data_IF_241842107655
#
_entry.id   IF_241842107655
#
_cell.length_a   1.000
_cell.length_b   1.000
_cell.length_c   1.000
_cell.angle_alpha   90.00
_cell.angle_beta   90.00
_cell.angle_gamma   90.00
#
_symmetry.space_group_name_H-M   'P 1'
#
loop_
_entity.id
_entity.type
_entity.pdbx_description
1 polymer ?
#
# COMPACT_ATOMS: atom_id res chain seq x y z
N UNK A 1 -9.71 -7.61 3.72
CA UNK A 1 -11.30 -6.92 3.61
C UNK A 1 -11.01 -5.32 2.31
N UNK A 2 -9.80 -4.78 2.70
CA UNK A 2 -9.81 -3.39 1.90
C UNK A 2 -10.20 -3.78 0.33
N UNK A 3 -9.34 -4.87 -0.22
CA UNK A 3 -9.88 -4.96 -1.92
C UNK A 3 -11.13 -5.47 -1.75
N UNK A 4 -11.67 -6.98 -1.68
CA UNK A 4 -12.97 -7.35 -1.41
C UNK A 4 -13.92 -6.55 -1.09
N UNK A 5 -14.13 -5.64 -0.36
CA UNK A 5 -15.52 -5.23 0.34
C UNK A 5 -14.72 -3.88 -0.23
N UNK A 6 -13.77 -3.00 0.11
CA UNK A 6 -14.11 -1.09 -0.63
C UNK A 6 -14.02 -1.14 -1.76
N UNK A 7 -13.11 -2.02 -2.54
CA UNK A 7 -12.75 -2.18 -4.01
C UNK A 7 -13.65 -2.88 -5.10
N UNK A 8 -14.35 -3.22 -4.53
CA UNK A 8 -15.31 -5.10 -4.83
C UNK A 8 -15.91 -4.76 -6.46
N UNK A 9 -16.09 -3.09 -6.90
CA UNK A 9 -16.93 -2.88 -8.21
C UNK A 9 -15.80 -2.02 -8.65
N UNK A 10 -14.36 -2.03 -8.48
CA UNK A 10 -13.26 -1.58 -9.30
C UNK A 10 -12.56 -2.26 -9.60
N UNK A 11 -11.52 -3.01 -8.04
CA UNK A 11 -10.35 -4.15 -8.56
C UNK A 11 -10.91 -5.40 -7.67
N UNK A 12 -11.65 -5.28 -7.02
CA UNK A 12 -12.02 -7.00 -6.51
C UNK A 12 -12.12 -7.84 -6.91
N UNK A 13 -13.23 -7.83 -8.54
CA UNK A 13 -13.55 -8.82 -9.48
C UNK A 13 -12.05 -9.98 -9.87
N UNK A 14 -11.21 -9.07 -10.00
CA UNK A 14 -9.94 -9.45 -10.85
C UNK A 14 -8.28 -9.89 -9.73
N UNK A 15 -8.93 -9.68 -7.88
CA UNK A 15 -7.94 -9.89 -7.19
C UNK A 15 -8.04 -11.39 -6.61
N UNK A 16 -6.85 -11.81 -6.38
CA UNK A 16 -7.14 -13.18 -5.31
C UNK A 16 -6.88 -12.70 -4.13
N UNK A 17 -7.80 -13.49 -3.39
CA UNK A 17 -7.95 -13.12 -1.82
C UNK A 17 -6.39 -13.36 -1.34
N UNK A 18 -5.38 -14.02 -1.86
CA UNK A 18 -4.20 -14.08 -1.05
C UNK A 18 -3.06 -13.40 -1.95
N UNK A 19 -2.53 -13.21 -0.35
CA UNK A 19 -1.06 -11.59 -0.83
C UNK A 19 -0.32 -11.92 -0.19
N UNK A 20 0.94 -11.95 -0.91
CA UNK A 20 2.41 -11.79 -0.17
C UNK A 20 2.77 -11.02 0.43
N UNK A 21 3.15 -11.03 1.58
CA UNK A 21 3.90 -9.71 1.88
C UNK A 21 5.33 -9.70 2.00
N UNK A 22 6.19 -8.68 1.94
CA UNK A 22 7.93 -8.62 1.80
C UNK A 22 8.05 -7.81 2.96
N UNK A 23 8.52 -7.53 3.66
CA UNK A 23 9.08 -6.76 5.27
C UNK A 23 10.30 -6.37 4.85
N UNK A 24 10.83 -5.10 4.58
CA UNK A 24 12.15 -4.90 4.13
C UNK A 24 12.47 -3.35 5.94
N UNK A 25 13.23 -3.93 6.95
CA UNK A 25 13.26 -2.81 8.38
C UNK A 25 11.70 -2.40 8.09
N UNK A 26 11.07 -0.96 7.88
CA UNK A 26 10.29 0.00 8.05
C UNK A 26 9.06 -0.13 6.99
N UNK A 27 9.78 -0.78 6.15
CA UNK A 27 9.00 -0.83 5.25
C UNK A 27 8.54 -2.18 4.22
N UNK A 28 7.59 -1.96 3.82
CA UNK A 28 6.37 -3.51 3.06
C UNK A 28 6.27 -3.45 1.90
N UNK A 29 6.23 -4.18 0.88
CA UNK A 29 5.04 -4.52 -0.35
C UNK A 29 4.50 -6.01 -0.11
N UNK A 30 3.31 -5.29 -0.65
CA UNK A 30 2.21 -6.35 -1.02
C UNK A 30 1.82 -6.21 -2.35
N UNK A 31 1.83 -7.89 -2.52
CA UNK A 31 1.68 -8.40 -3.92
C UNK A 31 0.57 -9.26 -4.20
N UNK A 32 -0.53 -8.46 -4.65
CA UNK A 32 -1.61 -10.03 -5.00
C UNK A 32 -1.16 -10.99 -6.03
N UNK A 33 -1.68 -11.92 -6.43
CA UNK A 33 -1.39 -12.65 -7.01
C UNK A 33 -2.69 -12.17 -8.22
N UNK A 34 -2.25 -11.88 -9.76
CA UNK A 34 -3.32 -11.87 -10.69
C UNK A 34 -4.16 -12.82 -11.80
N UNK A 35 -4.86 -12.64 -11.81
CA UNK A 35 -4.80 -14.31 -12.46
C UNK A 35 -4.24 -15.37 -13.35
N UNK A 36 -3.21 -15.30 -13.12
CA UNK A 36 -2.21 -15.63 -13.52
C UNK A 36 -1.84 -16.63 -12.45
N UNK A 37 -1.70 -16.39 -11.05
CA UNK A 37 -1.56 -17.44 -10.50
C UNK A 37 -1.30 -18.87 -10.38
N UNK A 38 -2.32 -19.49 -10.48
CA UNK A 38 -2.63 -21.02 -10.85
C UNK A 38 -1.53 -21.49 -11.75
N UNK A 39 -1.18 -21.07 -12.60
CA UNK A 39 -0.16 -21.17 -13.46
C UNK A 39 1.06 -21.05 -12.75
N UNK A 40 1.43 -20.18 -11.75
CA UNK A 40 2.70 -20.30 -11.16
C UNK A 40 2.85 -21.44 -10.19
N UNK A 41 1.92 -21.76 -9.42
CA UNK A 41 1.68 -22.75 -8.67
C UNK A 41 2.69 -23.87 -8.80
N UNK A 42 3.36 -24.21 -7.61
CA UNK A 42 4.48 -25.40 -8.15
C UNK A 42 5.33 -24.87 -8.77
N UNK A 43 5.61 -24.14 -9.27
CA UNK A 43 7.04 -23.81 -10.53
C UNK A 43 7.67 -23.04 -8.86
N UNK A 44 9.07 -23.03 -9.14
CA UNK A 44 10.23 -22.60 -8.20
C UNK A 44 10.34 -21.04 -8.80
N UNK A 45 10.33 -19.89 -7.43
CA UNK A 45 10.18 -18.39 -8.02
C UNK A 45 11.46 -17.84 -8.80
N UNK A 46 12.33 -18.70 -9.62
CA UNK A 46 13.42 -18.71 -10.03
C UNK A 46 12.75 -18.71 -11.48
N UNK A 47 11.77 -19.05 -11.85
CA UNK A 47 10.86 -19.33 -12.98
C UNK A 47 10.05 -18.06 -13.02
N UNK A 48 9.66 -17.10 -11.89
CA UNK A 48 8.27 -16.16 -11.79
C UNK A 48 8.41 -15.72 -13.06
N UNK A 49 7.69 -14.72 -14.02
CA UNK A 49 7.95 -13.58 -14.11
C UNK A 49 8.00 -12.50 -13.73
N UNK A 50 8.93 -11.55 -13.91
CA UNK A 50 9.55 -10.32 -13.39
C UNK A 50 8.28 -9.58 -12.89
N UNK A 51 7.37 -9.36 -13.68
CA UNK A 51 5.79 -8.61 -13.25
C UNK A 51 5.17 -8.87 -12.34
N UNK A 52 5.51 -10.37 -11.90
CA UNK A 52 5.13 -10.59 -10.63
C UNK A 52 6.09 -10.51 -9.38
N UNK A 53 7.10 -10.67 -9.51
CA UNK A 53 8.36 -10.21 -9.05
C UNK A 53 8.22 -8.62 -8.22
N UNK A 54 8.06 -8.11 -9.23
CA UNK A 54 8.15 -6.46 -9.37
C UNK A 54 6.53 -5.79 -8.92
N UNK A 55 5.59 -6.52 -9.15
CA UNK A 55 4.33 -5.55 -8.93
C UNK A 55 3.91 -5.62 -7.57
N UNK A 56 2.69 -4.46 -7.65
CA UNK A 56 2.54 -4.78 -5.94
C UNK A 56 2.33 -2.98 -5.51
N UNK A 57 1.84 -3.36 -4.76
CA UNK A 57 2.14 -2.08 -3.70
C UNK A 57 3.15 -1.78 -2.61
N UNK A 58 3.81 -0.86 -2.87
CA UNK A 58 5.43 -0.59 -1.81
C UNK A 58 4.80 0.42 -0.84
N UNK A 59 5.23 0.27 0.46
CA UNK A 59 4.67 1.10 1.75
C UNK A 59 6.01 1.33 1.66
N UNK A 60 6.41 2.47 2.10
CA UNK A 60 7.78 2.99 1.84
C UNK A 60 7.50 4.47 3.09
N UNK A 61 8.08 3.64 4.65
CA UNK A 61 7.37 4.27 5.49
C UNK A 61 8.51 5.11 5.93
N UNK A 62 7.71 6.37 6.68
CA UNK A 62 5.91 6.17 7.16
C UNK A 62 5.05 6.75 6.30
N UNK A 63 5.40 7.37 5.37
CA UNK A 63 4.12 7.85 4.44
C UNK A 63 4.28 8.17 3.20
N UNK A 64 5.37 7.12 2.09
CA UNK A 64 5.02 6.90 0.90
C UNK A 64 4.53 5.68 0.80
N UNK A 65 4.23 5.45 -1.08
CA UNK A 65 3.53 4.45 -1.06
C UNK A 65 4.21 4.40 -2.89
N UNK A 66 4.30 3.12 -3.59
CA UNK A 66 4.49 2.71 -4.81
C UNK A 66 3.52 2.20 -5.33
N UNK A 67 3.07 2.12 -6.50
CA UNK A 67 2.18 1.20 -6.84
C UNK A 67 2.66 1.21 -8.64
N UNK A 68 2.74 -0.25 -9.57
CA UNK A 68 3.36 -0.46 -10.35
C UNK A 68 1.26 -0.51 -11.24
N UNK A 69 1.44 -0.02 -12.29
CA UNK A 69 0.56 -0.33 -13.61
C UNK A 69 0.83 -0.35 -14.69
N UNK A 70 0.47 -0.71 -16.08
CA UNK A 70 0.71 -1.24 -17.40
C UNK A 70 -0.19 -0.74 -17.97
N UNK A 71 0.18 0.03 -19.04
CA UNK A 71 -0.61 0.83 -19.86
C UNK A 71 -0.08 0.69 -21.36
N UNK A 72 -0.48 0.33 -22.16
CA UNK A 72 -0.35 -0.48 -23.39
C UNK A 72 0.76 -0.87 -24.01
N UNK A 73 1.35 -1.94 -22.99
CA UNK A 73 2.47 -2.23 -22.54
C UNK A 73 3.42 -1.38 -21.95
N UNK A 74 3.41 -0.18 -21.54
CA UNK A 74 4.09 0.37 -20.85
C UNK A 74 4.43 0.56 -19.44
N UNK A 75 4.83 0.43 -18.82
CA UNK A 75 5.03 0.61 -16.72
C UNK A 75 4.79 2.00 -16.54
N UNK A 76 4.08 2.33 -15.97
CA UNK A 76 3.69 3.67 -15.32
C UNK A 76 3.70 3.21 -13.96
N UNK A 77 4.44 4.47 -12.88
CA UNK A 77 4.61 4.10 -11.44
C UNK A 77 3.90 5.70 -10.95
N UNK A 78 3.06 4.88 -10.09
CA UNK A 78 2.57 5.92 -9.07
C UNK A 78 2.91 6.07 -7.76
N UNK A 79 3.18 7.04 -7.54
CA UNK A 79 4.00 7.58 -6.41
C UNK A 79 3.34 8.80 -5.45
N UNK A 80 2.99 8.15 -4.46
CA UNK A 80 1.78 8.70 -3.33
C UNK A 80 2.53 9.05 -2.45
N UNK A 81 2.53 10.23 -1.90
CA UNK A 81 3.24 10.65 -0.58
C UNK A 81 2.06 11.45 0.30
N UNK A 82 2.03 11.24 1.53
CA UNK A 82 1.33 12.03 2.82
C UNK A 82 1.65 12.66 3.11
N UNK A 83 1.06 13.79 3.69
CA UNK A 83 1.95 14.51 4.40
C UNK A 83 1.05 15.14 5.33
N UNK A 84 0.68 15.75 6.73
CA UNK A 84 -0.09 15.84 8.18
C UNK A 84 -0.41 17.70 7.53
N UNK A 85 -1.98 17.85 7.15
CA UNK A 85 -2.35 19.21 7.57
C UNK A 85 -1.83 19.56 8.12
N UNK A 86 -2.89 21.35 8.51
CA UNK A 86 -2.59 22.07 9.66
C UNK A 86 -2.63 21.31 11.10
N UNK A 87 -4.21 20.52 10.86
CA UNK A 87 -4.23 19.72 12.27
C UNK A 87 -4.71 18.38 11.69
N UNK A 88 -4.31 17.53 12.96
CA UNK A 88 -3.98 16.18 12.96
C UNK A 88 -5.38 15.65 12.06
N UNK A 89 -6.36 16.34 12.04
CA UNK A 89 -7.55 15.71 10.98
C UNK A 89 -7.00 15.86 9.73
N UNK A 90 -6.46 16.52 9.28
CA UNK A 90 -6.24 16.72 7.91
C UNK A 90 -4.66 16.29 7.35
N UNK A 91 -4.56 16.11 5.99
CA UNK A 91 -3.48 15.57 5.55
C UNK A 91 -3.85 16.19 3.63
N UNK A 92 -2.11 15.95 3.38
CA UNK A 92 -2.00 16.46 1.95
C UNK A 92 -1.79 15.52 1.64
N UNK A 93 -2.06 14.42 0.08
CA UNK A 93 -1.60 13.79 -0.41
C UNK A 93 -1.16 14.39 -2.03
N UNK A 94 0.09 13.92 -2.35
CA UNK A 94 1.09 14.08 -3.37
C UNK A 94 0.56 12.83 -4.56
N UNK A 95 0.30 12.95 -5.57
CA UNK A 95 0.23 11.66 -6.36
C UNK A 95 0.73 12.13 -7.76
N UNK A 96 2.37 11.46 -8.00
CA UNK A 96 3.27 11.90 -9.02
C UNK A 96 2.99 10.57 -9.42
N UNK A 97 2.84 10.45 -11.46
CA UNK A 97 3.15 9.32 -12.16
C UNK A 97 4.06 9.34 -12.96
N UNK A 98 4.99 8.66 -12.89
CA UNK A 98 6.36 8.17 -13.74
C UNK A 98 5.94 7.29 -14.27
N UNK A 99 6.58 7.52 -15.53
CA UNK A 99 6.78 6.60 -16.89
C UNK A 99 8.09 6.56 -17.62
N UNK A 100 8.55 5.48 -18.21
CA UNK A 100 9.75 5.85 -19.33
C UNK A 100 8.98 5.80 -20.75
N UNK A 101 8.05 5.52 -20.69
CA UNK A 101 7.64 5.51 -21.98
C UNK A 101 7.64 6.70 -23.38
N UNK A 102 7.61 6.73 -24.44
CA UNK A 102 7.41 7.69 -25.27
C UNK A 102 6.26 8.54 -24.84
N UNK A 103 6.42 10.11 -25.13
CA UNK A 103 5.58 10.72 -24.96
C UNK A 103 4.72 10.80 -25.88
N UNK A 104 3.97 9.75 -26.47
CA UNK A 104 3.32 10.25 -27.67
C UNK A 104 1.66 10.67 -27.29
N UNK A 105 1.23 10.96 -28.37
CA UNK A 105 -0.33 11.30 -27.75
C UNK A 105 -1.31 10.36 -27.56
N UNK A 106 -1.49 8.96 -27.90
CA UNK A 106 -2.14 8.16 -27.93
C UNK A 106 -1.84 7.45 -26.24
N UNK A 107 -0.50 7.69 -25.67
CA UNK A 107 -0.01 7.40 -24.74
C UNK A 107 -0.55 8.18 -23.65
N UNK A 108 0.06 9.39 -23.69
CA UNK A 108 -0.47 10.79 -22.70
C UNK A 108 -2.19 10.26 -22.78
N UNK A 109 -3.17 10.22 -23.85
CA UNK A 109 -4.58 10.02 -23.16
C UNK A 109 -4.63 8.30 -22.90
N UNK A 110 -3.98 7.55 -22.55
CA UNK A 110 -4.35 6.69 -22.04
C UNK A 110 -4.17 6.67 -20.83
N UNK A 111 -2.96 7.41 -20.40
CA UNK A 111 -2.37 7.55 -18.82
C UNK A 111 -3.14 8.12 -18.29
N UNK A 112 -3.73 9.75 -19.12
CA UNK A 112 -4.63 10.14 -18.34
C UNK A 112 -5.66 9.94 -18.13
N UNK A 113 -6.36 9.14 -18.92
CA UNK A 113 -7.87 8.30 -18.41
C UNK A 113 -7.50 7.29 -16.81
N UNK A 114 -6.48 6.86 -16.94
CA UNK A 114 -6.01 5.76 -16.06
C UNK A 114 -6.03 6.52 -14.57
N UNK A 115 -4.93 7.41 -15.15
CA UNK A 115 -4.83 8.62 -13.64
C UNK A 115 -6.28 8.88 -13.09
N UNK A 116 -7.31 9.67 -14.09
CA UNK A 116 -8.63 9.74 -14.16
C UNK A 116 -9.37 9.21 -12.72
N UNK A 117 -9.15 7.51 -13.79
CA UNK A 117 -9.88 6.97 -12.95
C UNK A 117 -9.14 6.35 -11.32
N UNK A 118 -8.01 6.24 -10.96
CA UNK A 118 -7.20 6.30 -9.98
C UNK A 118 -7.37 7.24 -9.10
N UNK A 119 -7.59 8.58 -9.49
CA UNK A 119 -8.44 9.44 -8.91
C UNK A 119 -9.73 9.75 -8.20
N UNK A 120 -10.19 8.64 -9.29
CA UNK A 120 -11.97 8.58 -9.03
C UNK A 120 -12.31 7.83 -7.20
N UNK A 121 -11.45 6.45 -7.76
CA UNK A 121 -10.86 5.04 -6.59
C UNK A 121 -10.66 5.71 -5.56
N UNK A 122 -9.93 6.42 -5.14
CA UNK A 122 -8.45 7.18 -4.06
C UNK A 122 -9.69 7.67 -3.53
N UNK A 123 -10.24 8.30 -4.02
CA UNK A 123 -11.34 9.38 -3.89
C UNK A 123 -12.17 9.14 -3.15
N UNK A 124 -13.38 8.25 -3.94
CA UNK A 124 -15.00 8.03 -3.55
C UNK A 124 -14.57 6.62 -2.99
N UNK A 125 -13.74 5.92 -2.66
CA UNK A 125 -13.84 4.28 -1.90
C UNK A 125 -12.60 4.53 -0.82
N UNK A 126 -11.41 5.15 -0.92
CA UNK A 126 -10.31 5.03 0.68
C UNK A 126 -10.75 5.88 1.16
N UNK A 127 -10.42 6.95 0.62
CA UNK A 127 -10.21 8.53 1.37
C UNK A 127 -11.70 8.63 2.06
N UNK A 128 -13.01 8.83 0.95
CA UNK A 128 -14.64 8.63 1.74
C UNK A 128 -14.66 8.28 3.09
N UNK A 129 -14.07 7.05 2.81
CA UNK A 129 -14.06 5.90 4.25
C UNK A 129 -12.96 6.15 5.11
N UNK A 130 -11.62 6.55 4.47
CA UNK A 130 -11.29 7.48 5.82
C UNK A 130 -11.74 8.61 6.73
N UNK A 131 -12.29 9.33 5.92
CA UNK A 131 -13.07 10.31 6.26
C UNK A 131 -13.98 10.48 7.59
N UNK A 132 -14.71 9.07 7.34
CA UNK A 132 -15.91 8.49 7.77
C UNK A 132 -15.41 8.14 9.11
N UNK A 133 -14.43 7.87 8.83
CA UNK A 133 -13.53 6.60 10.56
C UNK A 133 -12.77 8.15 11.15
N UNK A 134 -12.26 9.02 10.70
CA UNK A 134 -11.57 10.19 11.33
C UNK A 134 -12.72 10.96 12.02
N UNK A 135 -14.25 11.35 12.00
CA UNK A 135 -15.24 12.03 12.27
C UNK A 135 -15.41 10.79 13.46
N UNK A 136 -15.16 9.79 13.45
CA UNK A 136 -15.41 8.89 14.48
C UNK A 136 -14.67 8.67 15.50
N UNK A 137 -13.34 8.67 15.20
CA UNK A 137 -12.45 8.92 16.41
C UNK A 137 -12.44 9.98 16.81
N UNK A 138 -12.56 11.55 15.56
CA UNK A 138 -12.50 12.29 16.77
C UNK A 138 -13.60 12.57 17.82
N UNK A 139 -14.95 12.06 18.00
CA UNK A 139 -15.82 11.77 19.14
C UNK A 139 -15.10 11.37 20.39
N UNK A 140 -13.70 10.94 20.46
CA UNK A 140 -13.30 9.85 21.55
C UNK A 140 -14.00 8.94 21.40
N UNK A 141 -15.55 8.05 21.24
CA UNK A 141 -15.67 7.24 21.49
C UNK A 141 -15.16 6.02 21.71
N UNK A 142 -14.62 6.12 20.27
CA UNK A 142 -13.74 4.81 20.04
C UNK A 142 -12.57 4.94 21.00
N UNK A 143 -11.91 4.19 21.30
CA UNK A 143 -10.24 4.66 22.60
C UNK A 143 -9.54 3.12 21.53
N UNK A 144 -9.48 2.13 21.19
CA UNK A 144 -8.64 1.64 20.58
C UNK A 144 -9.32 1.19 19.02
N UNK A 145 -8.12 0.90 18.26
CA UNK A 145 -8.15 0.34 16.97
C UNK A 145 -8.25 -1.21 16.80
N UNK A 146 -8.82 -2.47 16.11
CA UNK A 146 -8.37 -3.72 16.19
C UNK A 146 -8.11 -3.95 14.74
N UNK A 147 -7.03 -4.40 14.25
CA UNK A 147 -6.70 -5.12 13.28
C UNK A 147 -6.93 -6.64 13.36
N UNK A 148 -7.77 -6.79 12.41
CA UNK A 148 -8.04 -8.10 11.96
C UNK A 148 -6.44 -9.03 11.86
N UNK A 149 -6.88 -10.67 11.58
CA UNK A 149 -5.81 -11.13 11.88
C UNK A 149 -4.84 -11.40 10.10
N UNK A 150 -5.66 -11.14 9.28
CA UNK A 150 -5.46 -10.74 7.70
C UNK A 150 -4.49 -9.13 7.28
N UNK A 151 -4.69 -8.46 8.57
CA UNK A 151 -4.16 -6.84 8.16
C UNK A 151 -2.94 -6.65 8.97
N UNK A 152 -1.83 -7.97 9.07
CA UNK A 152 -0.68 -7.92 9.46
C UNK A 152 0.22 -7.11 8.96
N UNK A 153 -0.20 -6.32 7.64
CA UNK A 153 1.03 -5.08 6.76
C UNK A 153 0.37 -3.55 7.77
N UNK A 154 -1.05 -3.05 8.44
CA UNK A 154 -1.24 -2.74 9.26
C UNK A 154 -0.79 -2.40 10.60
N UNK A 155 -0.74 -4.16 11.26
CA UNK A 155 -0.12 -4.36 12.53
C UNK A 155 1.56 -4.11 12.42
N UNK A 156 1.88 -4.28 11.62
CA UNK A 156 3.61 -4.29 11.55
C UNK A 156 3.85 -2.66 11.57
N UNK A 157 3.44 -1.97 10.40
CA UNK A 157 3.56 -0.31 10.74
C UNK A 157 3.35 0.25 11.91
N UNK A 158 2.11 -0.31 12.57
CA UNK A 158 1.90 0.18 13.70
C UNK A 158 3.14 -0.33 14.96
N UNK A 159 3.21 -1.27 14.90
CA UNK A 159 4.53 -1.98 15.60
C UNK A 159 6.26 -0.97 15.00
N UNK A 160 6.05 -0.58 14.34
CA UNK A 160 7.07 0.49 14.01
C UNK A 160 7.20 1.65 14.55
N UNK A 161 5.64 2.08 14.47
CA UNK A 161 5.50 3.59 15.28
C UNK A 161 5.52 3.65 16.70
N UNK A 162 5.18 2.40 17.24
CA UNK A 162 5.10 2.67 18.48
C UNK A 162 6.93 2.08 19.00
N UNK A 163 7.64 1.21 18.45
CA UNK A 163 9.15 1.77 18.63
C UNK A 163 9.84 2.68 18.24
N UNK A 164 9.26 3.30 17.59
CA UNK A 164 9.91 4.80 17.03
C UNK A 164 9.84 5.60 17.70
N UNK A 165 8.57 5.62 18.75
CA UNK A 165 8.07 6.43 19.33
C UNK A 165 8.74 6.75 21.14
N UNK A 166 9.25 5.43 21.23
CA UNK A 166 9.88 5.03 22.56
C UNK A 166 11.39 4.74 22.67
N UNK A 167 11.87 4.96 21.38
CA UNK A 167 13.51 4.60 21.17
C UNK A 167 14.38 5.72 21.26
N UNK A 168 15.28 6.39 21.92
CA UNK A 168 15.95 7.41 21.64
C UNK A 168 16.24 7.65 20.66
N UNK A 169 16.62 8.73 20.09
CA UNK A 169 17.45 9.41 18.65
C UNK A 169 19.04 8.85 18.50
N UNK A 170 19.52 8.43 19.81
CA UNK A 170 21.19 7.49 19.74
C UNK A 170 20.88 6.20 19.48
N UNK A 171 19.58 5.20 19.77
CA UNK A 171 19.58 3.57 19.53
C UNK A 171 18.80 3.57 18.36
N UNK A 172 18.22 4.69 17.59
CA UNK A 172 17.62 4.12 16.32
C UNK A 172 18.53 3.51 15.32
N UNK A 173 19.38 3.67 15.12
CA UNK A 173 20.46 3.25 13.99
C UNK A 173 20.26 1.32 14.51
N UNK A 174 20.40 0.95 15.79
CA UNK A 174 20.25 -0.35 16.29
C UNK A 174 19.11 -0.86 16.21
N UNK A 175 17.76 -0.10 16.01
CA UNK A 175 16.47 -0.64 16.17
C UNK A 175 16.19 -0.92 15.10
N UNK A 176 16.94 -0.04 13.47
CA UNK A 176 16.84 -0.63 12.46
C UNK A 176 17.69 -1.00 11.67
N UNK A 177 18.72 -2.24 12.30
CA UNK A 177 19.63 -2.86 12.12
C UNK A 177 19.30 -4.19 12.58
N UNK A 178 18.30 -4.32 13.68
CA UNK A 178 17.85 -4.97 14.78
C UNK A 178 16.05 -5.83 14.35
N UNK A 179 15.39 -4.85 14.01
CA UNK A 179 14.28 -4.58 13.66
C UNK A 179 13.50 -4.66 14.52
N UNK A 180 12.16 -4.07 14.49
CA UNK A 180 11.24 -4.63 16.12
C UNK A 180 10.85 -6.08 16.27
N UNK A 181 10.72 -6.45 17.73
CA UNK A 181 10.47 -7.46 17.91
C UNK A 181 9.04 -8.43 17.45
N UNK A 182 9.62 -9.39 16.68
CA UNK A 182 8.26 -10.07 15.94
C UNK A 182 7.27 -10.83 16.92
N UNK A 183 7.55 -11.14 18.27
CA UNK A 183 6.72 -10.89 19.50
C UNK A 183 5.73 -10.34 19.46
N UNK A 184 5.60 -9.08 18.97
CA UNK A 184 5.06 -8.35 19.55
C UNK A 184 3.63 -8.00 18.03
N UNK A 185 4.36 -8.94 16.87
CA UNK A 185 3.25 -9.05 15.88
C UNK A 185 2.85 -10.44 15.90
N UNK A 186 1.45 -10.57 16.24
CA UNK A 186 1.18 -12.04 16.75
C UNK A 186 1.68 -13.04 15.06
N UNK A 187 1.68 -13.75 15.20
CA UNK A 187 2.90 -15.04 14.24
C UNK A 187 1.23 -15.37 13.53
N UNK A 188 1.32 -14.98 12.16
CA UNK A 188 0.51 -15.57 10.68
C UNK A 188 1.05 -17.00 10.38
#
# INVERSE_FOLDING_TARGET
YHLPILHKNTFGPDMSPDALFHRVGPHQRVTGPRGNWAKLEGRPTSEWPESVLTGGVWSVFPHGSIAGFEIEGHKIYQVARVFPGATADESVTYLDFISTAPKTDEFIAAANKQIAFLENVVRDEDYATGLKIQRTVKTGAKKVLHFGRNEGGAQYVHGWLDALLVTADEDLNELFRNGIDAGRITNY
#
